data_IF_607745583043
#
_entry.id   IF_607745583043
#
_cell.length_a   1.000
_cell.length_b   1.000
_cell.length_c   1.000
_cell.angle_alpha   90.00
_cell.angle_beta   90.00
_cell.angle_gamma   90.00
#
_symmetry.space_group_name_H-M   'P 1'
#
loop_
_entity.id
_entity.type
_entity.pdbx_description
1 polymer ?
#
# COMPACT_ATOMS: atom_id res chain seq x y z
N UNK A 1 8.62 8.37 -11.90
CA UNK A 1 8.01 9.12 -12.76
C UNK A 1 6.60 8.44 -11.50
N UNK A 2 5.44 8.92 -11.35
CA UNK A 2 4.49 8.85 -10.59
C UNK A 2 3.13 8.77 -11.23
N UNK A 3 1.92 7.95 -10.67
CA UNK A 3 0.37 7.75 -11.13
C UNK A 3 -0.58 9.13 -10.34
N UNK A 4 -1.31 9.64 -11.43
CA UNK A 4 -2.55 9.63 -11.08
C UNK A 4 -3.58 8.60 -10.96
N UNK A 5 -4.44 8.74 -9.82
CA UNK A 5 -5.53 7.64 -9.61
C UNK A 5 -6.15 7.93 -10.73
N UNK A 6 -7.11 7.04 -11.60
CA UNK A 6 -7.83 6.89 -12.35
C UNK A 6 -9.18 6.00 -11.55
N UNK A 7 -10.64 6.36 -11.79
CA UNK A 7 -11.41 5.39 -11.45
C UNK A 7 -12.03 3.96 -12.51
N UNK A 8 -11.62 4.32 -13.52
CA UNK A 8 -11.52 3.25 -14.73
C UNK A 8 -10.40 3.41 -15.74
N UNK A 9 -9.83 2.01 -16.07
CA UNK A 9 -8.87 1.61 -17.36
C UNK A 9 -9.20 3.28 -18.44
N UNK A 10 -8.39 3.80 -18.91
CA UNK A 10 -8.15 4.72 -19.97
C UNK A 10 -8.28 3.40 -21.03
N UNK A 11 -8.88 4.07 -21.97
CA UNK A 11 -8.58 3.28 -23.44
C UNK A 11 -8.54 4.81 -24.64
N UNK A 12 -7.86 5.12 -24.26
CA UNK A 12 -7.09 6.23 -25.26
C UNK A 12 -5.98 5.23 -26.03
N UNK A 13 -5.65 5.71 -27.50
CA UNK A 13 -5.26 4.93 -28.27
C UNK A 13 -3.19 5.61 -27.76
N UNK A 14 -2.23 4.59 -27.45
CA UNK A 14 -0.80 5.10 -27.88
C UNK A 14 -0.55 4.51 -25.37
N UNK A 15 -1.43 3.92 -25.32
CA UNK A 15 -1.43 3.81 -23.95
C UNK A 15 -0.75 2.10 -23.90
N UNK A 16 0.17 1.57 -23.21
CA UNK A 16 0.24 0.19 -22.55
C UNK A 16 -0.39 -0.04 -21.13
N UNK A 17 -0.76 -0.98 -20.98
CA UNK A 17 -1.05 -1.86 -19.85
C UNK A 17 -0.22 -2.52 -19.37
N UNK A 18 -0.39 -2.47 -17.66
CA UNK A 18 0.38 -3.43 -16.81
C UNK A 18 -0.12 -3.71 -15.31
N UNK A 19 -0.12 -5.11 -14.79
CA UNK A 19 -0.85 -5.14 -13.63
C UNK A 19 0.35 -3.74 -12.82
N UNK A 20 -0.54 -3.44 -11.79
CA UNK A 20 -0.16 -3.06 -10.70
C UNK A 20 0.28 -3.53 -9.23
N UNK A 21 1.70 -4.36 -9.36
CA UNK A 21 2.45 -4.98 -8.39
C UNK A 21 2.10 -4.46 -7.07
N UNK A 22 2.16 -4.83 -5.88
CA UNK A 22 1.74 -4.77 -4.41
C UNK A 22 3.55 -4.86 -4.51
N UNK A 23 3.84 -4.10 -4.14
CA UNK A 23 5.81 -4.00 -3.68
C UNK A 23 6.25 -3.09 -2.95
N UNK A 24 7.49 -3.23 -3.41
CA UNK A 24 8.48 -1.82 -3.09
C UNK A 24 9.33 -1.43 -4.38
N UNK A 25 8.64 -0.38 -4.84
CA UNK A 25 9.29 0.44 -6.46
C UNK A 25 10.87 0.25 -5.93
N UNK A 26 11.56 -0.13 -6.99
CA UNK A 26 13.06 -0.39 -7.02
C UNK A 26 13.61 0.48 -8.56
N UNK A 27 14.99 1.17 -8.00
CA UNK A 27 15.62 1.67 -8.96
C UNK A 27 16.51 0.67 -9.19
N UNK A 28 17.15 -0.23 -9.95
CA UNK A 28 18.43 -1.42 -9.99
C UNK A 28 19.32 -0.34 -10.88
N UNK A 29 20.68 -0.16 -10.17
CA UNK A 29 22.11 0.57 -10.98
C UNK A 29 22.84 -0.73 -10.85
N UNK A 30 23.55 -1.55 -12.05
CA UNK A 30 24.07 -1.86 -12.36
C UNK A 30 25.82 -1.24 -13.28
N UNK A 31 26.59 -1.36 -12.93
CA UNK A 31 28.55 -1.48 -13.43
C UNK A 31 28.73 -2.16 -12.95
N UNK A 32 29.46 -2.95 -14.05
CA UNK A 32 30.18 -4.37 -14.27
C UNK A 32 29.77 -5.71 -12.90
N UNK A 33 30.15 -5.65 -11.82
CA UNK A 33 29.94 -6.38 -11.60
C UNK A 33 29.12 -5.71 -9.77
N UNK A 34 29.37 -4.18 -9.79
CA UNK A 34 28.84 -3.66 -8.45
C UNK A 34 26.89 -3.72 -9.36
N UNK A 35 26.19 -4.18 -8.13
CA UNK A 35 24.60 -3.14 -8.00
C UNK A 35 24.23 -2.49 -7.00
N UNK A 36 23.85 -1.57 -7.47
CA UNK A 36 22.72 -0.93 -6.42
C UNK A 36 21.59 -1.18 -6.41
N UNK A 37 20.61 -1.08 -5.44
CA UNK A 37 19.31 -1.13 -5.45
C UNK A 37 18.92 0.54 -4.14
N UNK A 38 18.29 0.94 -5.35
CA UNK A 38 17.58 2.07 -5.19
C UNK A 38 16.10 2.03 -4.28
N UNK A 39 15.94 2.84 -3.62
CA UNK A 39 14.45 2.68 -3.18
C UNK A 39 13.88 3.91 -3.89
N UNK A 40 12.36 3.86 -3.58
CA UNK A 40 11.89 5.41 -4.01
C UNK A 40 12.18 6.75 -3.51
N UNK A 41 12.63 6.85 -2.33
CA UNK A 41 13.21 7.61 -1.36
C UNK A 41 14.91 7.72 -1.65
N UNK A 42 15.38 7.22 -2.79
CA UNK A 42 17.21 6.53 -2.67
C UNK A 42 17.78 6.45 -1.78
N UNK A 43 16.85 5.56 -0.44
CA UNK A 43 17.66 4.88 0.43
C UNK A 43 17.94 3.21 -0.53
N UNK A 44 19.35 3.14 0.19
CA UNK A 44 19.67 1.52 -0.12
C UNK A 44 18.91 0.17 0.41
N UNK A 45 18.67 -0.28 -0.50
CA UNK A 45 18.00 -1.37 -0.27
C UNK A 45 18.91 -2.75 -0.32
N UNK A 46 20.12 -2.55 -1.07
CA UNK A 46 20.81 -3.88 -0.50
C UNK A 46 21.09 -4.67 0.55
N UNK A 47 21.31 -4.05 1.56
CA UNK A 47 20.95 -4.82 2.62
C UNK A 47 19.72 -5.83 3.20
N UNK A 48 18.42 -5.45 3.10
CA UNK A 48 17.36 -6.11 2.94
C UNK A 48 16.81 -6.99 1.81
N UNK A 49 17.70 -6.98 0.61
CA UNK A 49 17.47 -7.61 -0.28
C UNK A 49 18.51 -8.69 -1.26
N UNK A 50 19.37 -9.26 -0.41
CA UNK A 50 20.61 -9.55 -0.69
C UNK A 50 20.88 -10.70 -1.59
N UNK A 51 19.80 -11.65 -1.27
CA UNK A 51 19.21 -12.76 -1.95
C UNK A 51 19.07 -12.37 -3.73
N UNK A 52 18.63 -10.59 -4.30
CA UNK A 52 18.75 -10.30 -5.48
C UNK A 52 19.45 -10.21 -6.01
N UNK A 53 20.92 -9.92 -5.37
CA UNK A 53 22.41 -9.53 -5.98
C UNK A 53 22.54 -10.41 -7.02
N UNK A 54 22.48 -11.64 -6.52
CA UNK A 54 23.36 -12.74 -7.91
C UNK A 54 22.23 -13.18 -9.60
N UNK A 55 20.97 -12.77 -9.06
CA UNK A 55 20.27 -13.27 -9.69
C UNK A 55 19.42 -11.91 -11.07
N UNK A 56 20.20 -11.05 -10.45
CA UNK A 56 19.92 -9.30 -11.21
C UNK A 56 21.45 -9.12 -11.90
N UNK A 57 22.64 -9.73 -11.20
CA UNK A 57 23.93 -10.11 -12.13
C UNK A 57 23.57 -10.97 -13.58
N UNK A 58 23.15 -11.94 -13.02
CA UNK A 58 22.72 -12.87 -14.09
C UNK A 58 21.37 -12.15 -15.58
N UNK A 59 20.94 -11.67 -14.57
CA UNK A 59 19.28 -10.99 -15.98
C UNK A 59 19.70 -9.80 -16.48
N UNK A 60 20.53 -8.79 -15.86
CA UNK A 60 21.18 -7.22 -16.40
C UNK A 60 21.88 -7.63 -17.28
N UNK A 61 22.12 -6.26 -18.44
CA UNK A 61 23.20 -6.08 -19.12
C UNK A 61 24.30 -5.43 -17.71
N UNK A 62 25.85 -5.50 -18.03
CA UNK A 62 26.86 -4.89 -17.37
C UNK A 62 27.04 -3.66 -17.01
N UNK A 63 25.61 -2.94 -17.78
CA UNK A 63 25.77 -1.60 -17.63
C UNK A 63 24.34 -0.72 -18.04
N UNK A 64 23.69 -0.61 -16.67
CA UNK A 64 21.87 -0.38 -17.05
C UNK A 64 21.31 0.49 -16.17
N UNK A 65 20.42 1.24 -16.20
CA UNK A 65 19.94 1.49 -14.65
C UNK A 65 18.30 1.01 -15.67
N UNK A 66 17.39 0.54 -14.25
CA UNK A 66 15.96 -0.80 -14.52
C UNK A 66 15.42 -0.19 -13.38
N UNK A 67 14.33 0.55 -13.52
CA UNK A 67 13.21 0.77 -12.90
C UNK A 67 11.95 -0.56 -12.69
N UNK A 68 11.98 -1.33 -11.15
CA UNK A 68 10.94 -1.87 -11.05
C UNK A 68 10.56 -2.29 -9.82
N UNK A 69 9.79 -3.42 -9.75
CA UNK A 69 9.51 -3.80 -8.45
C UNK A 69 9.89 -4.72 -7.88
N UNK A 70 10.04 -4.87 -6.20
CA UNK A 70 10.39 -5.94 -5.78
C UNK A 70 8.93 -6.38 -4.83
N UNK A 71 9.26 -7.84 -4.86
CA UNK A 71 7.92 -8.37 -4.70
C UNK A 71 8.20 -9.48 -3.55
N UNK A 72 7.66 -10.18 -3.13
CA UNK A 72 7.58 -11.59 -2.08
C UNK A 72 6.61 -12.48 -2.86
N UNK A 73 6.54 -13.52 -3.89
CA UNK A 73 5.41 -14.11 -4.11
C UNK A 73 4.92 -15.00 -2.81
N UNK A 74 3.85 -15.20 -3.05
CA UNK A 74 3.02 -15.83 -1.63
C UNK A 74 3.17 -17.61 -1.83
N UNK A 75 3.47 -18.14 -0.82
CA UNK A 75 4.04 -19.09 -0.40
C UNK A 75 3.22 -20.87 -1.07
N UNK A 76 1.85 -20.22 -1.22
CA UNK A 76 0.79 -20.81 -2.01
C UNK A 76 0.79 -21.12 -3.21
N UNK A 77 1.87 -20.43 -3.78
CA UNK A 77 2.10 -20.30 -5.08
C UNK A 77 0.61 -19.22 -6.00
N UNK A 78 0.24 -18.63 -5.08
CA UNK A 78 -1.03 -17.51 -5.54
C UNK A 78 -0.62 -16.61 -5.20
N UNK A 79 -0.50 -15.59 -6.12
CA UNK A 79 -0.22 -13.86 -5.48
C UNK A 79 0.91 -13.29 -4.93
N UNK A 80 0.39 -12.33 -4.22
CA UNK A 80 2.26 -11.92 -3.71
C UNK A 80 1.32 -11.44 -1.89
N UNK A 81 2.92 -11.92 -1.68
CA UNK A 81 2.97 -11.29 0.14
C UNK A 81 3.63 -10.09 0.78
N UNK A 82 2.74 -9.25 0.42
CA UNK A 82 3.36 -7.54 1.16
C UNK A 82 3.34 -7.38 2.41
N UNK A 83 2.64 -8.54 3.38
CA UNK A 83 3.37 -8.64 4.58
C UNK A 83 4.50 -9.55 4.98
N UNK A 84 4.99 -10.16 4.25
CA UNK A 84 6.42 -10.85 4.41
C UNK A 84 7.61 -9.95 3.35
N UNK A 85 6.78 -9.47 2.56
CA UNK A 85 7.99 -8.19 2.05
C UNK A 85 8.03 -7.33 2.92
N UNK A 86 7.17 -6.31 4.04
CA UNK A 86 7.36 -5.67 4.87
C UNK A 86 8.61 -5.93 5.62
N UNK A 87 8.09 -7.40 6.54
CA UNK A 87 9.21 -8.00 7.66
C UNK A 87 10.59 -7.54 6.91
N UNK A 88 11.11 -7.71 5.82
CA UNK A 88 12.28 -7.29 5.18
C UNK A 88 13.21 -6.23 5.63
N UNK A 89 12.18 -4.89 5.98
CA UNK A 89 12.77 -4.17 6.33
C UNK A 89 13.14 -4.21 8.05
N UNK A 90 14.24 -4.79 8.21
CA UNK A 90 14.45 -5.17 9.42
C UNK A 90 15.99 -4.25 9.86
N UNK A 91 16.23 -3.76 11.42
CA UNK A 91 17.51 -3.35 11.71
C UNK A 91 18.59 -4.40 12.00
N UNK A 92 18.41 -5.72 12.40
CA UNK A 92 19.12 -6.92 12.36
C UNK A 92 19.20 -7.58 11.23
N UNK A 93 20.15 -7.81 10.77
CA UNK A 93 21.03 -8.21 9.27
C UNK A 93 21.10 -10.21 9.63
N UNK A 94 20.82 -10.41 10.71
CA UNK A 94 20.28 -11.98 10.95
C UNK A 94 18.72 -12.57 10.53
N UNK A 95 18.20 -11.40 10.89
CA UNK A 95 16.93 -11.69 10.44
C UNK A 95 16.58 -11.19 9.34
N UNK A 96 17.55 -10.66 8.70
CA UNK A 96 17.04 -9.98 7.03
C UNK A 96 17.98 -11.19 6.41
N UNK A 97 18.66 -12.39 6.39
CA UNK A 97 19.30 -13.39 5.86
C UNK A 97 18.45 -14.77 6.34
N UNK A 98 17.67 -14.99 7.32
CA UNK A 98 16.57 -15.83 7.45
C UNK A 98 15.82 -15.63 6.81
N UNK A 99 14.70 -14.18 6.86
CA UNK A 99 13.82 -14.17 5.60
C UNK A 99 14.43 -14.05 4.33
N UNK A 100 15.76 -13.54 3.90
CA UNK A 100 15.64 -13.82 2.30
C UNK A 100 15.63 -15.38 2.50
N UNK A 101 15.82 -16.47 2.98
CA UNK A 101 16.08 -17.83 2.56
C UNK A 101 14.54 -18.47 2.71
N UNK A 102 13.56 -18.11 3.89
CA UNK A 102 12.46 -18.20 4.30
C UNK A 102 11.35 -17.82 3.25
N UNK A 103 11.56 -16.42 2.56
CA UNK A 103 10.49 -15.77 1.57
C UNK A 103 11.10 -15.20 0.98
N UNK A 104 11.87 -15.62 -0.15
CA UNK A 104 12.66 -15.07 -1.21
C UNK A 104 11.87 -14.47 -2.18
N UNK A 105 12.54 -12.92 -2.47
CA UNK A 105 11.82 -11.79 -3.05
C UNK A 105 12.54 -11.71 -4.23
N UNK A 106 11.56 -11.56 -5.24
CA UNK A 106 12.13 -11.59 -6.64
C UNK A 106 11.74 -9.89 -7.18
N UNK A 107 12.39 -9.49 -8.07
CA UNK A 107 12.14 -8.49 -8.83
C UNK A 107 11.74 -8.51 -9.92
N UNK A 108 10.47 -7.64 -10.25
CA UNK A 108 9.58 -7.54 -11.44
C UNK A 108 10.13 -6.00 -12.25
N UNK A 109 10.76 -6.16 -13.47
CA UNK A 109 11.34 -5.33 -14.59
C UNK A 109 10.30 -4.66 -14.92
N UNK A 110 9.90 -3.18 -15.35
CA UNK A 110 9.11 -2.63 -16.49
C UNK A 110 9.55 -1.65 -16.73
N UNK A 111 10.56 -0.64 -16.66
CA UNK A 111 10.95 0.40 -16.90
C UNK A 111 12.86 0.24 -17.00
N UNK A 112 13.17 1.07 -18.08
CA UNK A 112 14.34 0.70 -18.70
C UNK A 112 15.06 2.40 -18.85
N UNK A 113 16.20 2.81 -18.15
CA UNK A 113 16.44 4.37 -17.81
C UNK A 113 17.81 4.76 -18.63
N UNK A 114 18.52 3.71 -18.78
CA UNK A 114 19.89 3.91 -19.34
C UNK A 114 20.90 1.98 -19.75
N UNK A 115 21.20 2.21 -20.81
CA UNK A 115 21.81 0.90 -21.41
C UNK A 115 23.21 1.34 -21.81
N UNK A 116 24.80 0.29 -21.43
CA UNK A 116 25.82 1.36 -21.52
C UNK A 116 26.04 2.25 -21.17
N UNK A 117 26.19 3.63 -22.02
CA UNK A 117 26.67 4.58 -21.81
C UNK A 117 25.48 5.58 -22.26
N UNK A 118 24.66 5.36 -22.58
CA UNK A 118 23.58 5.97 -22.97
C UNK A 118 22.27 6.12 -22.35
N UNK A 119 21.82 7.66 -22.10
CA UNK A 119 20.95 7.79 -20.90
C UNK A 119 19.12 7.81 -21.91
N UNK A 120 18.63 6.80 -21.62
CA UNK A 120 17.02 7.02 -22.16
C UNK A 120 16.15 7.64 -21.35
N UNK A 121 15.86 8.13 -20.53
CA UNK A 121 15.17 8.84 -19.69
C UNK A 121 14.29 9.87 -21.16
N UNK A 122 14.96 10.33 -21.71
CA UNK A 122 14.29 11.16 -22.55
C UNK A 122 13.58 10.56 -23.62
N UNK A 123 13.62 9.42 -24.24
CA UNK A 123 13.76 8.41 -25.17
C UNK A 123 11.67 7.85 -24.95
N UNK A 124 11.25 7.82 -25.55
CA UNK A 124 9.70 7.03 -25.53
C UNK A 124 10.05 6.04 -24.76
N UNK A 125 8.41 5.79 -24.17
CA UNK A 125 8.47 4.79 -23.14
C UNK A 125 8.71 3.24 -24.21
N UNK A 126 8.14 2.93 -25.37
CA UNK A 126 7.62 2.08 -25.90
C UNK A 126 9.11 1.78 -26.48
N UNK A 127 9.58 3.04 -27.00
CA UNK A 127 11.27 1.84 -27.09
C UNK A 127 11.70 1.87 -25.93
N UNK A 128 12.05 2.47 -24.87
CA UNK A 128 12.17 2.06 -23.51
C UNK A 128 12.30 0.60 -23.09
N UNK A 129 11.02 0.43 -23.49
CA UNK A 129 10.27 -0.65 -22.99
C UNK A 129 10.81 -1.78 -24.39
N UNK A 130 10.85 -1.81 -25.17
CA UNK A 130 11.73 -2.60 -26.07
C UNK A 130 13.21 -2.58 -25.92
N UNK A 131 13.78 -2.00 -25.82
CA UNK A 131 15.16 -2.09 -25.31
C UNK A 131 15.19 -3.29 -23.61
N UNK A 132 14.53 -2.60 -23.03
CA UNK A 132 13.95 -3.66 -21.83
C UNK A 132 13.82 -4.94 -21.96
N UNK A 133 12.73 -5.44 -23.02
CA UNK A 133 12.45 -6.40 -23.59
C UNK A 133 13.72 -7.49 -24.13
N UNK A 134 14.53 -6.81 -24.95
CA UNK A 134 15.52 -7.08 -25.62
C UNK A 134 16.94 -7.56 -24.93
N UNK A 135 17.06 -7.06 -24.10
CA UNK A 135 18.14 -6.87 -22.54
C UNK A 135 17.98 -7.80 -21.30
N UNK A 136 16.83 -8.16 -21.52
CA UNK A 136 16.59 -8.47 -19.63
C UNK A 136 16.50 -10.08 -20.12
N UNK A 137 17.55 -10.99 -19.21
CA UNK A 137 17.54 -12.44 -19.64
C UNK A 137 16.53 -12.46 -18.12
N UNK A 138 15.23 -13.04 -18.25
CA UNK A 138 14.43 -12.90 -17.36
C UNK A 138 15.45 -14.27 -16.24
N UNK A 139 15.05 -14.28 -14.84
CA UNK A 139 15.46 -15.99 -14.69
C UNK A 139 14.22 -15.96 -13.42
N UNK A 140 14.01 -17.17 -12.65
CA UNK A 140 13.48 -17.60 -11.22
C UNK A 140 13.25 -16.06 -10.35
N UNK A 141 14.05 -15.44 -10.00
CA UNK A 141 13.81 -14.05 -9.50
C UNK A 141 13.70 -12.85 -9.99
N UNK A 142 13.76 -12.92 -11.45
CA UNK A 142 14.00 -11.41 -12.05
C UNK A 142 13.22 -11.86 -13.31
N UNK A 143 11.88 -11.11 -13.09
CA UNK A 143 10.58 -10.90 -14.63
C UNK A 143 10.69 -9.80 -14.86
N UNK A 144 10.06 -9.86 -16.37
CA UNK A 144 9.50 -8.85 -16.59
C UNK A 144 8.18 -8.33 -16.61
N UNK A 145 7.66 -7.61 -16.17
CA UNK A 145 6.23 -7.00 -15.92
C UNK A 145 5.44 -7.51 -16.96
N UNK A 146 4.37 -8.16 -17.14
CA UNK A 146 3.29 -8.66 -17.89
C UNK A 146 2.86 -7.38 -19.09
N UNK A 147 2.99 -7.10 -20.05
CA UNK A 147 2.21 -5.74 -20.88
C UNK A 147 1.24 -5.85 -22.20
N UNK A 148 0.24 -5.27 -21.91
CA UNK A 148 -0.79 -5.34 -22.95
C UNK A 148 -0.79 -3.79 -23.97
N UNK A 149 -1.07 -3.83 -24.88
CA UNK A 149 -1.92 -2.56 -25.47
C UNK A 149 -3.24 -2.80 -25.88
N UNK A 150 -4.29 -3.75 -25.62
CA UNK A 150 -5.44 -3.61 -25.07
C UNK A 150 -5.83 -3.88 -24.19
N UNK A 151 -6.92 -2.91 -24.21
CA UNK A 151 -7.72 -2.57 -22.80
C UNK A 151 -8.25 -3.58 -22.34
N UNK A 152 -9.15 -4.41 -23.33
CA UNK A 152 -9.71 -5.51 -22.89
C UNK A 152 -9.14 -6.77 -21.71
N UNK A 153 -7.48 -6.71 -22.82
CA UNK A 153 -6.95 -7.80 -21.33
C UNK A 153 -6.60 -6.93 -19.81
N UNK A 154 -6.35 -5.86 -20.18
CA UNK A 154 -6.00 -4.91 -19.08
C UNK A 154 -7.34 -5.20 -17.86
N UNK A 155 -8.29 -4.52 -18.24
CA UNK A 155 -9.64 -4.86 -17.68
C UNK A 155 -9.74 -6.41 -16.92
N UNK A 156 -9.46 -7.54 -17.56
CA UNK A 156 -9.72 -8.73 -17.26
C UNK A 156 -8.35 -8.96 -16.33
N UNK A 157 -7.49 -8.59 -16.51
CA UNK A 157 -6.33 -8.32 -15.52
C UNK A 157 -6.70 -7.61 -13.95
N UNK A 158 -7.52 -6.51 -14.29
CA UNK A 158 -8.26 -5.69 -13.27
C UNK A 158 -9.17 -7.01 -12.36
N UNK A 159 -9.84 -7.23 -13.28
CA UNK A 159 -11.03 -8.49 -12.73
C UNK A 159 -10.63 -9.60 -11.89
N UNK A 160 -9.79 -10.44 -13.13
CA UNK A 160 -9.25 -11.95 -12.56
C UNK A 160 -7.92 -11.50 -11.56
N UNK A 161 -7.44 -10.95 -10.75
CA UNK A 161 -6.39 -10.90 -10.34
C UNK A 161 -6.49 -10.04 -9.07
N UNK A 162 -7.92 -9.82 -8.40
CA UNK A 162 -8.37 -9.08 -7.23
C UNK A 162 -8.03 -10.29 -6.25
N UNK A 163 -7.25 -9.12 -5.03
CA UNK A 163 -7.03 -10.40 -3.90
C UNK A 163 -5.07 -10.68 -4.21
N UNK A 164 -4.96 -11.04 -5.73
CA UNK A 164 -3.83 -11.79 -5.33
C UNK A 164 -2.55 -11.01 -5.26
N UNK A 165 -2.28 -9.92 -4.56
CA UNK A 165 -1.53 -9.34 -4.09
C UNK A 165 -1.31 -8.17 -5.66
N UNK A 166 -1.75 -8.22 -6.73
CA UNK A 166 -1.84 -7.06 -7.89
C UNK A 166 -3.22 -5.96 -7.27
N UNK A 167 -2.68 -4.80 -6.94
CA UNK A 167 -3.47 -3.54 -6.74
C UNK A 167 -3.82 -2.91 -7.65
N UNK A 168 -4.57 -3.34 -8.52
CA UNK A 168 -4.93 -2.84 -10.04
C UNK A 168 -4.27 -3.07 -11.56
N UNK A 169 -4.17 -1.65 -12.27
CA UNK A 169 -3.68 -1.70 -13.32
C UNK A 169 -2.98 -0.25 -13.33
N UNK A 170 -1.82 -0.24 -14.26
CA UNK A 170 -0.92 1.02 -14.70
C UNK A 170 -1.38 1.10 -16.26
N UNK A 171 -1.45 2.25 -16.62
CA UNK A 171 -1.54 2.68 -17.96
C UNK A 171 -0.31 3.97 -18.02
N UNK A 172 0.09 3.69 -19.34
CA UNK A 172 1.38 4.44 -19.83
C UNK A 172 1.54 4.49 -20.97
N UNK A 173 1.54 6.67 -20.97
CA UNK A 173 1.94 6.47 -22.83
C UNK A 173 3.12 6.10 -23.16
N UNK A 174 2.94 5.29 -24.91
CA UNK A 174 3.84 4.62 -25.08
C UNK A 174 4.85 5.65 -25.18
N UNK A 175 4.40 6.96 -25.95
CA UNK A 175 5.59 8.55 -26.25
C UNK A 175 5.51 9.35 -25.09
N UNK A 176 5.64 8.69 -23.69
CA UNK A 176 5.88 9.77 -22.62
C UNK A 176 7.31 9.21 -22.26
N UNK A 177 7.82 10.28 -22.06
CA UNK A 177 9.58 10.40 -21.61
C UNK A 177 9.34 10.09 -20.08
N UNK A 178 10.21 9.73 -19.51
CA UNK A 178 10.96 9.86 -18.10
C UNK A 178 10.88 10.67 -17.21
N UNK A 179 9.80 10.98 -16.36
CA UNK A 179 9.86 12.55 -15.75
C UNK A 179 10.23 11.93 -14.19
N UNK A 180 10.84 12.25 -13.82
CA UNK A 180 11.28 11.88 -12.02
C UNK A 180 10.08 13.10 -11.47
N UNK A 181 9.13 12.19 -10.81
CA UNK A 181 8.65 12.61 -9.43
C UNK A 181 7.47 13.70 -10.13
N UNK A 182 7.22 13.56 -11.61
CA UNK A 182 5.77 13.71 -11.79
C UNK A 182 4.77 12.83 -12.24
N UNK A 183 3.55 12.94 -12.01
CA UNK A 183 2.36 12.05 -12.25
C UNK A 183 1.85 11.89 -13.79
N UNK A 184 2.44 11.64 -14.80
CA UNK A 184 2.59 11.40 -16.35
C UNK A 184 1.91 10.04 -16.10
N UNK A 185 1.64 9.15 -15.33
CA UNK A 185 0.92 7.58 -15.49
C UNK A 185 -0.31 7.58 -14.71
N UNK A 186 -1.06 6.92 -15.35
CA UNK A 186 -2.31 6.54 -14.78
C UNK A 186 -2.52 4.92 -13.78
N UNK A 187 -2.67 5.02 -12.43
CA UNK A 187 -3.16 4.03 -11.84
C UNK A 187 -4.87 4.24 -11.35
N UNK A 188 -5.30 2.39 -12.11
CA UNK A 188 -6.81 2.17 -11.79
C UNK A 188 -6.51 0.83 -10.75
N UNK A 189 -7.17 1.20 -9.89
CA UNK A 189 -7.20 0.64 -8.13
C UNK A 189 -8.41 -0.21 -7.85
N UNK A 190 -8.46 -0.72 -7.02
CA UNK A 190 -9.72 -1.62 -6.53
C UNK A 190 -10.01 -0.55 -5.54
N UNK A 191 -11.61 -0.05 -5.51
CA UNK A 191 -11.77 0.90 -4.36
C UNK A 191 -13.32 -0.42 -4.13
N UNK A 192 -12.83 -0.40 -2.73
CA UNK A 192 -13.83 -1.36 -1.73
C UNK A 192 -14.30 -0.66 -1.12
N UNK A 193 -15.49 -0.75 -0.24
CA UNK A 193 -16.17 0.01 1.05
C UNK A 193 -16.57 -1.18 1.94
N UNK A 194 -16.83 -0.48 2.76
CA UNK A 194 -16.86 -1.59 4.65
C UNK A 194 -17.81 -0.47 5.24
N UNK A 195 -18.66 -1.20 5.92
CA UNK A 195 -19.37 -0.32 6.92
C UNK A 195 -18.91 -1.20 8.52
N UNK A 196 -18.43 -0.34 9.04
CA UNK A 196 -17.82 -0.07 10.34
C UNK A 196 -18.64 0.71 11.51
N UNK A 197 -18.69 0.01 12.95
CA UNK A 197 -18.58 0.35 13.72
C UNK A 197 -17.79 1.46 14.22
N UNK A 198 -18.48 2.66 14.89
CA UNK A 198 -17.41 3.85 15.21
C UNK A 198 -17.72 3.71 16.55
N UNK A 199 -16.38 3.27 17.25
CA UNK A 199 -16.11 3.15 18.65
C UNK A 199 -15.44 4.31 19.54
N UNK A 200 -14.82 5.30 19.13
CA UNK A 200 -14.09 6.22 19.17
C UNK A 200 -13.68 7.33 18.27
N UNK A 201 -13.38 8.40 18.82
CA UNK A 201 -12.63 9.03 17.63
C UNK A 201 -10.96 9.78 18.61
N UNK A 202 -10.33 10.29 17.53
CA UNK A 202 -8.80 11.18 18.02
C UNK A 202 -9.15 12.61 17.66
N UNK A 203 -9.02 13.80 18.53
CA UNK A 203 -8.95 15.25 18.55
C UNK A 203 -7.99 15.38 17.25
N UNK A 204 -8.51 16.31 16.62
CA UNK A 204 -6.74 16.79 15.71
C UNK A 204 -5.73 17.53 16.08
N UNK A 205 -4.85 17.09 15.70
CA UNK A 205 -3.61 17.86 16.20
C UNK A 205 -3.47 19.44 16.48
N UNK A 206 -4.60 20.53 15.61
CA UNK A 206 -4.85 21.62 16.20
C UNK A 206 -5.92 21.79 17.45
N UNK A 207 -6.14 20.90 17.75
CA UNK A 207 -7.10 21.10 19.18
C UNK A 207 -8.54 21.49 18.71
N UNK A 208 -8.43 21.36 17.30
CA UNK A 208 -10.18 21.67 16.66
C UNK A 208 -10.47 20.52 15.72
N UNK A 209 -12.10 19.88 16.86
CA UNK A 209 -12.38 19.13 15.82
C UNK A 209 -12.07 16.84 15.90
N UNK A 210 -12.72 16.30 15.27
CA UNK A 210 -12.51 15.27 14.47
C UNK A 210 -11.23 15.15 13.76
N UNK A 211 -10.51 14.45 14.20
CA UNK A 211 -8.94 13.77 13.72
C UNK A 211 -8.95 12.87 13.03
N UNK A 212 -9.74 12.09 13.66
CA UNK A 212 -10.31 10.43 13.01
C UNK A 212 -11.06 9.96 13.66
N UNK A 213 -11.54 8.95 13.14
CA UNK A 213 -12.55 8.27 13.71
C UNK A 213 -11.78 6.38 14.07
N UNK A 214 -12.20 6.05 14.81
CA UNK A 214 -12.14 4.48 15.22
C UNK A 214 -12.86 4.04 14.97
N UNK A 215 -12.60 2.61 14.10
CA UNK A 215 -13.38 1.72 13.50
C UNK A 215 -13.33 0.35 13.65
N UNK A 216 -14.06 -0.53 13.83
CA UNK A 216 -14.52 -1.69 14.60
C UNK A 216 -15.45 -2.46 13.72
N UNK A 217 -14.66 -3.69 13.51
CA UNK A 217 -15.47 -4.94 12.92
C UNK A 217 -16.14 -5.84 13.85
N UNK A 218 -17.30 -6.47 14.31
CA UNK A 218 -17.25 -7.69 15.17
C UNK A 218 -17.01 -8.88 14.89
N UNK A 219 -16.70 -10.02 15.45
CA UNK A 219 -16.50 -11.21 15.13
C UNK A 219 -17.64 -12.15 15.34
N UNK A 220 -17.94 -13.15 15.21
CA UNK A 220 -19.03 -14.04 15.43
C UNK A 220 -19.24 -15.01 16.78
N UNK A 221 -17.98 -14.29 17.79
CA UNK A 221 -18.48 -13.99 19.29
C UNK A 221 -18.94 -12.95 19.72
N UNK A 222 -19.58 -11.73 18.75
CA UNK A 222 -20.01 -10.27 19.54
C UNK A 222 -18.70 -9.79 20.05
N UNK A 223 -17.66 -9.69 19.67
CA UNK A 223 -16.37 -9.16 20.30
C UNK A 223 -16.14 -7.83 19.08
N UNK A 224 -15.95 -6.36 19.44
CA UNK A 224 -15.85 -5.70 18.45
C UNK A 224 -14.06 -5.24 18.28
N UNK A 225 -13.37 -5.90 17.32
CA UNK A 225 -12.09 -5.78 16.76
C UNK A 225 -12.01 -3.97 16.23
N UNK A 226 -10.82 -3.44 16.61
CA UNK A 226 -10.53 -2.41 16.07
C UNK A 226 -10.02 -2.58 14.69
N UNK A 227 -10.17 -2.50 13.73
CA UNK A 227 -9.59 -2.62 12.20
C UNK A 227 -9.12 -1.54 11.78
N UNK A 228 -9.09 0.07 11.80
CA UNK A 228 -8.42 1.24 10.90
C UNK A 228 -8.94 2.43 11.88
N UNK A 229 -8.53 3.14 11.18
CA UNK A 229 -8.94 5.01 11.16
C UNK A 229 -9.55 5.49 9.88
N UNK A 230 -10.50 5.90 10.23
CA UNK A 230 -10.73 7.32 9.29
C UNK A 230 -10.22 8.44 9.38
N UNK A 231 -9.76 9.27 8.13
CA UNK A 231 -9.38 10.66 8.58
C UNK A 231 -8.65 11.09 7.78
N UNK A 232 -8.28 12.42 7.85
CA UNK A 232 -8.07 13.57 6.51
C UNK A 232 -9.67 14.31 5.78
N UNK A 233 -10.17 14.41 7.31
CA UNK A 233 -11.26 15.05 6.94
C UNK A 233 -11.22 16.75 6.78
N UNK A 234 -11.84 17.39 6.11
CA UNK A 234 -11.85 18.78 5.67
C UNK A 234 -12.40 19.53 7.07
N UNK A 235 -11.86 20.88 7.11
CA UNK A 235 -12.03 21.61 8.15
C UNK A 235 -13.26 21.40 8.92
N UNK A 236 -14.13 21.92 7.98
CA UNK A 236 -15.72 22.44 8.17
C UNK A 236 -16.02 20.64 8.90
N UNK A 237 -15.63 19.82 8.08
CA UNK A 237 -16.34 18.61 8.62
C UNK A 237 -15.63 17.84 9.87
N UNK A 238 -14.63 17.97 9.93
CA UNK A 238 -14.15 17.95 11.46
C UNK A 238 -14.78 18.60 12.58
N UNK A 239 -15.20 19.75 12.33
CA UNK A 239 -16.13 20.56 13.56
C UNK A 239 -17.63 19.71 13.61
N UNK A 240 -18.22 19.57 12.49
CA UNK A 240 -19.91 19.02 12.08
C UNK A 240 -19.48 17.47 12.87
N UNK A 241 -18.27 16.54 12.77
CA UNK A 241 -18.32 15.73 13.11
C UNK A 241 -18.27 15.99 14.66
N UNK A 242 -16.88 16.70 15.49
CA UNK A 242 -17.27 16.69 16.79
C UNK A 242 -18.72 16.85 17.21
N UNK A 243 -19.35 18.29 17.15
CA UNK A 243 -20.98 18.49 17.49
C UNK A 243 -21.56 17.61 17.34
N UNK A 244 -21.69 16.56 16.01
CA UNK A 244 -22.36 15.63 16.03
C UNK A 244 -22.09 14.12 16.79
N UNK A 245 -21.18 13.90 17.43
CA UNK A 245 -20.60 13.02 18.24
C UNK A 245 -20.77 13.56 20.13
N UNK A 246 -20.18 14.21 19.87
CA UNK A 246 -20.57 14.73 21.15
C UNK A 246 -21.80 14.32 22.03
N UNK A 247 -22.77 14.31 21.74
CA UNK A 247 -24.05 13.49 22.75
C UNK A 247 -23.51 11.96 23.08
N UNK A 248 -22.50 11.05 21.85
CA UNK A 248 -22.44 9.81 22.59
C UNK A 248 -20.87 9.76 23.08
N UNK A 249 -20.33 10.57 23.70
CA UNK A 249 -19.27 10.61 24.87
C UNK A 249 -20.18 10.62 26.24
N UNK A 250 -21.46 11.11 26.14
CA UNK A 250 -21.80 10.61 27.67
C UNK A 250 -22.13 9.04 28.07
N UNK A 251 -21.44 9.03 29.43
CA UNK A 251 -21.35 7.79 29.16
C UNK A 251 -20.86 6.39 28.71
N UNK A 252 -20.18 6.68 27.85
CA UNK A 252 -19.17 5.92 26.63
C UNK A 252 -18.52 5.09 27.41
N UNK A 253 -17.92 4.76 28.27
CA UNK A 253 -17.03 4.05 28.88
C UNK A 253 -17.70 2.85 29.40
N UNK A 254 -19.21 2.90 29.96
CA UNK A 254 -20.17 1.65 30.42
C UNK A 254 -20.46 0.97 29.59
N UNK A 255 -19.73 -0.53 29.68
CA UNK A 255 -19.39 -1.51 28.81
C UNK A 255 -19.00 -1.72 27.41
N UNK A 256 -18.40 -0.39 27.46
CA UNK A 256 -17.26 -0.03 26.17
C UNK A 256 -16.54 -1.14 25.63
N UNK A 257 -16.56 -2.12 24.42
CA UNK A 257 -15.64 -2.92 24.16
C UNK A 257 -14.35 -2.54 24.69
N UNK A 258 -13.56 -1.62 23.95
CA UNK A 258 -12.71 -0.82 24.17
C UNK A 258 -11.97 0.08 25.23
N UNK A 259 -13.22 -0.55 26.50
CA UNK A 259 -12.73 0.53 27.69
C UNK A 259 -11.71 0.57 28.79
N UNK A 260 -11.09 -0.64 28.56
CA UNK A 260 -9.34 -1.17 29.21
C UNK A 260 -8.95 -0.39 28.29
N UNK A 261 -8.76 0.15 27.08
CA UNK A 261 -7.99 0.70 26.73
C UNK A 261 -7.38 2.25 26.88
N UNK A 262 -8.93 2.46 26.72
CA UNK A 262 -9.41 4.04 26.94
C UNK A 262 -8.52 3.74 28.30
N UNK A 263 -8.69 3.33 29.67
CA UNK A 263 -8.56 3.47 30.57
C UNK A 263 -6.79 3.23 31.19
N UNK A 264 -6.37 2.25 30.02
CA UNK A 264 -4.34 2.06 30.09
C UNK A 264 -4.28 3.27 29.72
N UNK A 265 -4.49 3.82 28.34
CA UNK A 265 -4.01 5.32 27.76
C UNK A 265 -3.94 6.00 28.39
N UNK A 266 -4.72 5.83 29.39
CA UNK A 266 -4.15 7.15 31.02
C UNK A 266 -2.88 6.68 31.62
N UNK A 267 -2.44 5.83 31.58
CA UNK A 267 -1.78 4.83 31.99
C UNK A 267 -0.58 4.33 32.03
N UNK A 268 -0.48 3.66 30.98
CA UNK A 268 0.75 3.08 30.42
C UNK A 268 1.31 3.03 28.45
N UNK A 269 2.67 2.89 28.54
CA UNK A 269 3.22 2.83 27.28
C UNK A 269 3.06 1.85 26.74
N UNK A 270 1.95 0.12 26.88
CA UNK A 270 2.39 -0.89 26.55
C UNK A 270 1.58 -0.86 25.00
N UNK A 271 1.92 -1.49 24.47
CA UNK A 271 1.40 -2.02 23.05
C UNK A 271 -0.24 -2.59 22.76
N UNK A 272 -1.44 -1.60 21.95
CA UNK A 272 -2.02 -1.85 21.98
C UNK A 272 -2.18 -2.17 19.97
N UNK A 273 -3.83 -2.80 20.03
CA UNK A 273 -4.45 -2.62 18.58
C UNK A 273 -4.37 -1.19 17.42
N UNK A 274 -3.16 -0.99 16.63
CA UNK A 274 -2.88 0.13 16.41
C UNK A 274 -2.40 1.05 16.82
N UNK A 275 -1.33 0.33 17.86
CA UNK A 275 -0.51 1.00 19.02
C UNK A 275 0.94 0.96 17.68
N UNK A 276 2.44 1.41 19.31
CA UNK A 276 3.21 1.87 18.33
C UNK A 276 3.91 1.23 17.14
N UNK A 277 3.83 1.21 15.55
CA UNK A 277 4.61 1.12 15.11
C UNK A 277 5.80 2.11 15.04
N UNK A 278 7.10 1.71 14.25
CA UNK A 278 8.21 2.89 14.58
C UNK A 278 8.11 3.98 13.82
N UNK A 279 6.91 3.99 13.22
CA UNK A 279 6.66 5.55 12.76
C UNK A 279 6.02 6.05 13.37
N UNK A 280 5.22 5.19 14.86
CA UNK A 280 4.71 6.45 15.10
C UNK A 280 5.39 6.39 16.99
N UNK A 281 6.11 6.48 17.50
CA UNK A 281 6.77 6.01 18.45
C UNK A 281 6.43 7.53 19.20
N UNK A 282 6.16 8.57 18.81
CA UNK A 282 6.07 9.97 19.65
C UNK A 282 4.63 10.44 19.55
N UNK A 283 3.82 9.38 18.85
CA UNK A 283 1.93 10.21 18.60
C UNK A 283 1.35 9.96 19.45
N UNK A 284 0.91 10.81 19.99
CA UNK A 284 -0.38 10.24 21.05
C UNK A 284 -1.71 9.54 20.70
N UNK A 285 -1.87 8.78 21.32
CA UNK A 285 -2.77 7.36 20.52
C UNK A 285 -3.94 7.50 21.39
N UNK A 286 -4.18 8.57 22.51
CA UNK A 286 -5.31 8.62 23.29
C UNK A 286 -6.70 8.69 22.42
N UNK A 287 -7.70 8.34 22.55
CA UNK A 287 -8.90 8.62 21.97
C UNK A 287 -9.89 8.88 22.91
N UNK A 288 -11.04 9.26 22.68
CA UNK A 288 -12.29 9.84 23.45
C UNK A 288 -13.17 8.77 22.79
N UNK A 289 -13.58 7.70 23.79
CA UNK A 289 -14.85 7.06 23.43
C UNK A 289 -16.33 7.16 23.43
N UNK A 290 -16.41 6.66 22.50
CA UNK A 290 -17.90 6.82 22.04
C UNK A 290 -18.77 5.65 22.21
N UNK A 291 -20.60 6.01 22.81
CA UNK A 291 -21.04 4.70 22.50
C UNK A 291 -21.27 4.31 21.20
N UNK A 292 -20.76 2.93 21.31
CA UNK A 292 -20.85 2.21 20.10
C UNK A 292 -22.48 2.14 19.24
N UNK A 293 -22.80 3.34 18.78
CA UNK A 293 -24.41 3.36 18.19
C UNK A 293 -24.15 4.16 16.80
N UNK A 294 -23.01 4.23 16.08
CA UNK A 294 -23.09 4.98 14.94
C UNK A 294 -21.95 3.79 13.90
N UNK A 295 -22.66 3.74 12.37
CA UNK A 295 -22.04 2.65 11.69
C UNK A 295 -21.71 3.88 10.54
N UNK A 296 -20.26 3.79 10.22
CA UNK A 296 -19.35 4.41 8.48
C UNK A 296 -19.52 3.65 7.95
N UNK A 297 -20.00 3.92 6.30
CA UNK A 297 -19.20 3.44 4.89
C UNK A 297 -18.03 4.08 4.90
N UNK A 298 -16.80 3.23 4.61
CA UNK A 298 -15.56 3.62 4.39
C UNK A 298 -15.32 2.95 3.19
N UNK A 299 -14.37 3.81 2.04
CA UNK A 299 -13.70 3.11 1.12
C UNK A 299 -12.02 2.94 1.43
N UNK A 300 -11.87 1.72 1.33
CA UNK A 300 -10.55 0.99 1.79
C UNK A 300 -9.36 0.53 0.37
N UNK A 301 -8.58 0.03 0.38
CA UNK A 301 -7.83 -0.38 -0.19
C UNK A 301 -7.31 -2.15 -0.29
N UNK A 302 -7.24 -2.24 0.54
CA UNK A 302 -6.82 -3.79 1.28
C UNK A 302 -7.12 -3.80 2.59
N UNK A 303 -7.43 -4.71 2.86
CA UNK A 303 -7.80 -5.72 4.53
C UNK A 303 -6.70 -6.61 4.66
N UNK A 304 -5.92 -6.61 5.48
CA UNK A 304 -4.74 -7.42 6.04
C UNK A 304 -4.87 -8.26 7.36
N UNK A 305 -5.15 -8.82 7.88
CA UNK A 305 -5.44 -9.74 8.90
C UNK A 305 -6.17 -9.36 9.89
N UNK A 306 -7.27 -8.57 9.63
CA UNK A 306 -8.56 -8.06 9.71
C UNK A 306 -8.19 -6.83 10.16
N UNK A 307 -7.69 -6.38 9.32
CA UNK A 307 -7.27 -4.84 9.40
C UNK A 307 -6.79 -4.22 7.90
N UNK A 308 -7.25 -2.48 8.12
CA UNK A 308 -7.09 -1.60 6.98
C UNK A 308 -5.71 -1.70 6.84
N UNK A 309 -4.82 -2.11 5.42
CA UNK A 309 -3.81 -1.60 5.85
C UNK A 309 -2.72 -0.30 6.06
N UNK A 310 -4.26 0.54 5.31
CA UNK A 310 -3.97 2.36 5.01
C UNK A 310 -5.02 2.60 5.65
N UNK A 311 -5.31 4.26 5.88
CA UNK A 311 -6.20 4.94 5.88
C UNK A 311 -7.62 5.48 5.86
N UNK A 312 -8.57 4.79 6.13
CA UNK A 312 -9.38 4.36 5.02
C UNK A 312 -10.42 5.85 4.41
N UNK A 313 -11.19 6.29 3.67
CA UNK A 313 -11.75 7.58 3.69
C UNK A 313 -13.38 7.43 3.47
N UNK A 314 -13.87 8.68 4.51
CA UNK A 314 -15.03 8.45 4.66
C UNK A 314 -16.32 8.47 3.19
N UNK A 315 -17.00 7.70 3.46
CA UNK A 315 -18.07 7.99 2.27
C UNK A 315 -19.37 8.64 2.72
N UNK A 316 -20.43 8.38 3.78
CA UNK A 316 -21.58 8.51 4.30
C UNK A 316 -21.59 7.51 5.87
N UNK A 317 -22.34 8.48 6.70
CA UNK A 317 -23.10 7.14 7.85
C UNK A 317 -24.16 6.72 7.63
N UNK A 318 -24.24 5.46 7.94
CA UNK A 318 -25.77 4.22 7.49
C UNK A 318 -26.40 3.99 9.09
N UNK A 319 -27.11 5.36 8.86
CA UNK A 319 -28.32 5.30 10.06
C UNK A 319 -29.18 3.78 9.71
N UNK A 320 -29.41 3.24 8.58
CA UNK A 320 -29.77 2.11 8.04
C UNK A 320 -29.42 0.90 8.75
N UNK A 321 -28.32 0.59 9.17
CA UNK A 321 -27.63 -0.35 9.63
C UNK A 321 -27.31 -0.34 11.52
N UNK A 322 -27.02 -1.83 12.12
CA UNK A 322 -26.93 -1.46 13.35
C UNK A 322 -24.94 -1.83 13.73
N UNK A 323 -24.74 -1.11 14.71
CA UNK A 323 -22.82 -1.69 14.64
C UNK A 323 -22.88 -2.73 15.05
N UNK A 324 -23.63 -3.87 15.29
CA UNK A 324 -23.54 -5.42 15.57
C UNK A 324 -23.44 -6.32 14.21
N UNK A 325 -24.11 -5.63 13.18
CA UNK A 325 -24.15 -5.80 11.66
C UNK A 325 -23.16 -5.39 10.80
N UNK A 326 -21.81 -5.31 11.58
CA UNK A 326 -20.64 -4.93 10.72
C UNK A 326 -19.53 -5.91 11.43
N UNK A 327 -19.40 -6.98 10.33
CA UNK A 327 -18.50 -8.14 10.50
C UNK A 327 -18.18 -8.36 9.39
#
# INVERSE_FOLDING_TARGET
MLAKLARSIPTDPGLLYEPKFDGFRCVVFRDGDEIELASRNQRPFNRYFPELIPPLLAALPKRCVVDGEIVVPASEGRGLDFDALQQRIHPAESRVRMLAAQTPSAFVAFDLLALGDDDHMQTPFGERRSLLEANLAVNTSVHLAPATTDPAVAERWFTRFEGAGLDGVMAKPLDGVYTPDKRTLVKVKHERTADCAVAGYRVHKDGEGVGSLLLGLYDDEGRLHHVGVCASFPAAMRRELLAELQPLTEDALVDHPWGEWAEMQAHSQQRMPGGFSRWNVNKDLSFVPLRVERVVEVTFGQLERGRFRHGVKFVRWRPDRTPESCG
#
